data_IF_204317970094
#
_entry.id   IF_204317970094
#
_cell.length_a   1.000
_cell.length_b   1.000
_cell.length_c   1.000
_cell.angle_alpha   90.00
_cell.angle_beta   90.00
_cell.angle_gamma   90.00
#
_symmetry.space_group_name_H-M   'P 1'
#
loop_
_entity.id
_entity.type
_entity.pdbx_description
1 polymer ?
#
# COMPACT_ATOMS: atom_id res chain seq x y z
N UNK A 1 -20.09 -108.01 24.11
CA UNK A 1 -21.29 -106.86 25.34
C UNK A 1 -21.21 -106.96 26.75
N UNK A 2 -20.51 -108.46 27.67
CA UNK A 2 -19.94 -108.61 28.84
C UNK A 2 -18.78 -109.17 28.82
N UNK A 3 -18.17 -108.79 30.22
CA UNK A 3 -16.43 -109.33 30.12
C UNK A 3 -16.74 -109.69 32.21
N UNK A 4 -16.44 -110.88 32.20
CA UNK A 4 -16.97 -111.76 33.53
C UNK A 4 -17.85 -111.24 34.49
N UNK A 5 -19.10 -111.56 33.55
CA UNK A 5 -20.48 -110.69 34.07
C UNK A 5 -21.04 -109.46 34.06
N UNK A 6 -20.26 -108.67 33.93
CA UNK A 6 -20.18 -107.01 33.90
C UNK A 6 -20.21 -106.62 32.45
N UNK A 7 -21.56 -105.81 32.20
CA UNK A 7 -21.53 -105.04 30.60
C UNK A 7 -20.49 -104.19 30.22
N UNK A 8 -19.44 -104.21 29.05
CA UNK A 8 -18.28 -103.11 28.59
C UNK A 8 -18.94 -102.01 28.17
N UNK A 9 -18.82 -100.92 28.64
CA UNK A 9 -18.65 -99.76 28.50
C UNK A 9 -17.64 -99.08 27.44
N UNK A 10 -18.10 -99.25 26.12
CA UNK A 10 -17.25 -98.52 25.41
C UNK A 10 -17.33 -97.03 24.93
N UNK A 11 -15.87 -96.44 25.23
CA UNK A 11 -16.06 -95.04 24.30
C UNK A 11 -14.88 -94.89 23.45
N UNK A 12 -15.38 -93.68 22.77
CA UNK A 12 -14.52 -93.68 21.57
C UNK A 12 -13.45 -92.24 21.72
N UNK A 13 -12.49 -92.22 21.30
CA UNK A 13 -11.32 -90.92 21.23
C UNK A 13 -10.88 -90.73 19.73
N UNK A 14 -10.59 -89.20 19.86
CA UNK A 14 -10.00 -89.29 18.50
C UNK A 14 -8.23 -88.60 18.74
N UNK A 15 -7.58 -88.79 17.69
CA UNK A 15 -6.74 -87.89 17.95
C UNK A 15 -6.51 -86.84 17.24
N UNK A 16 -6.16 -85.37 18.29
CA UNK A 16 -6.47 -84.31 18.31
C UNK A 16 -5.78 -83.91 16.47
N UNK A 17 -7.29 -83.41 16.20
CA UNK A 17 -6.81 -82.41 14.83
C UNK A 17 -6.43 -81.11 15.11
N UNK A 18 -5.31 -81.08 14.74
CA UNK A 18 -4.76 -79.29 14.61
C UNK A 18 -5.91 -78.75 13.93
N UNK A 19 -5.49 -77.58 14.37
CA UNK A 19 -6.63 -76.43 14.73
C UNK A 19 -8.22 -76.40 15.12
N UNK A 20 -8.54 -77.98 15.34
CA UNK A 20 -10.03 -78.07 15.10
C UNK A 20 -10.03 -78.33 17.20
N UNK A 21 -11.45 -78.10 17.91
CA UNK A 21 -11.62 -78.46 18.77
C UNK A 21 -12.49 -79.40 18.83
N UNK A 22 -11.94 -80.77 19.49
CA UNK A 22 -13.55 -82.26 19.25
C UNK A 22 -13.87 -81.89 20.56
N UNK A 23 -15.71 -82.16 20.10
CA UNK A 23 -16.44 -82.83 21.43
C UNK A 23 -16.71 -84.17 20.81
N UNK A 24 -16.85 -85.17 22.16
CA UNK A 24 -17.45 -86.46 22.03
C UNK A 24 -18.61 -86.41 22.69
N UNK A 25 -20.06 -86.72 22.26
CA UNK A 25 -21.07 -87.14 22.88
C UNK A 25 -21.83 -88.29 22.12
N UNK A 26 -21.56 -89.26 23.45
CA UNK A 26 -21.33 -90.93 23.19
C UNK A 26 -20.39 -91.05 22.20
N UNK A 27 -20.93 -91.58 20.83
CA UNK A 27 -20.13 -92.01 19.91
C UNK A 27 -19.75 -91.24 18.97
N UNK A 28 -20.68 -90.14 18.89
CA UNK A 28 -20.66 -88.56 17.97
C UNK A 28 -19.13 -88.01 18.39
N UNK A 29 -18.12 -87.55 17.51
CA UNK A 29 -17.33 -87.01 17.25
C UNK A 29 -17.53 -85.28 16.49
N UNK A 30 -17.41 -84.72 17.07
CA UNK A 30 -17.80 -83.45 16.46
C UNK A 30 -16.48 -82.18 16.49
N UNK A 31 -15.78 -82.15 15.38
CA UNK A 31 -14.80 -81.51 15.08
C UNK A 31 -15.15 -80.05 14.95
N UNK A 32 -15.02 -78.26 15.65
CA UNK A 32 -15.08 -77.32 15.64
C UNK A 32 -13.93 -76.63 15.06
N UNK A 33 -14.00 -76.02 13.95
CA UNK A 33 -12.96 -75.39 13.56
C UNK A 33 -13.03 -73.83 13.54
N UNK A 34 -12.15 -72.49 14.49
CA UNK A 34 -12.57 -71.37 14.92
C UNK A 34 -11.68 -70.76 13.53
N UNK A 35 -12.35 -70.01 12.24
CA UNK A 35 -11.56 -69.38 11.62
C UNK A 35 -10.62 -68.26 12.11
N UNK A 36 -9.43 -67.77 11.67
CA UNK A 36 -8.61 -67.24 12.56
C UNK A 36 -9.03 -65.88 11.89
N UNK A 37 -9.13 -64.51 12.49
CA UNK A 37 -9.60 -63.59 12.46
C UNK A 37 -8.75 -61.98 12.51
N UNK A 38 -8.68 -61.49 11.91
CA UNK A 38 -7.67 -60.13 11.42
C UNK A 38 -8.73 -59.01 11.92
N UNK A 39 -7.87 -57.86 12.85
CA UNK A 39 -8.35 -56.27 12.09
C UNK A 39 -7.30 -55.80 10.85
N UNK A 40 -8.23 -54.99 10.30
CA UNK A 40 -7.62 -53.82 9.56
C UNK A 40 -7.84 -52.44 9.70
N UNK A 41 -6.54 -52.01 9.98
CA UNK A 41 -6.29 -50.24 10.84
C UNK A 41 -6.59 -49.91 9.51
N UNK A 42 -7.72 -48.41 9.48
CA UNK A 42 -7.38 -47.35 8.81
C UNK A 42 -7.16 -46.16 9.44
N UNK A 43 -6.12 -45.77 8.18
CA UNK A 43 -5.52 -44.37 8.99
C UNK A 43 -6.30 -43.03 8.19
N UNK A 44 -6.76 -42.22 8.30
CA UNK A 44 -7.35 -40.82 7.44
C UNK A 44 -6.22 -39.44 7.80
N UNK A 45 -5.70 -39.36 6.86
CA UNK A 45 -5.52 -37.93 6.97
C UNK A 45 -5.78 -37.06 6.43
N UNK A 46 -5.41 -35.72 7.12
CA UNK A 46 -5.68 -34.52 6.34
C UNK A 46 -4.58 -33.50 6.12
N UNK A 47 -4.57 -33.26 4.66
CA UNK A 47 -3.56 -32.37 4.29
C UNK A 47 -3.87 -30.70 3.37
N UNK A 48 -4.50 -30.54 5.02
CA UNK A 48 -5.51 -28.93 4.77
C UNK A 48 -5.33 -27.52 5.84
N UNK A 49 -3.65 -27.93 5.56
CA UNK A 49 -3.20 -26.55 6.98
C UNK A 49 -4.13 -26.67 8.02
N UNK A 50 -4.23 -27.71 9.02
CA UNK A 50 -5.10 -27.81 9.98
C UNK A 50 -6.48 -27.59 10.16
N UNK A 51 -6.66 -27.85 8.74
CA UNK A 51 -8.43 -26.82 8.37
C UNK A 51 -8.68 -25.60 8.14
N UNK A 52 -7.56 -25.20 7.82
CA UNK A 52 -7.69 -23.43 7.45
C UNK A 52 -8.57 -22.98 7.09
N UNK A 53 -9.56 -23.59 6.26
CA UNK A 53 -10.48 -23.01 5.56
C UNK A 53 -11.87 -23.35 6.33
N UNK A 54 -11.77 -24.44 7.23
CA UNK A 54 -13.02 -24.50 7.53
C UNK A 54 -13.66 -25.77 6.90
N UNK A 55 -12.88 -26.42 5.39
CA UNK A 55 -14.02 -27.60 4.65
C UNK A 55 -14.19 -28.92 5.34
N UNK A 56 -13.22 -29.10 6.87
CA UNK A 56 -12.52 -30.31 7.11
C UNK A 56 -14.36 -30.89 7.25
N UNK A 57 -14.94 -31.71 7.00
CA UNK A 57 -16.01 -32.63 7.24
C UNK A 57 -16.26 -32.81 8.85
N UNK A 58 -17.40 -32.92 9.24
CA UNK A 58 -17.32 -34.13 10.56
C UNK A 58 -17.18 -35.50 10.85
N UNK A 59 -17.51 -35.99 9.46
CA UNK A 59 -16.86 -37.58 9.39
C UNK A 59 -16.50 -37.68 7.84
N UNK A 60 -15.57 -39.10 7.63
CA UNK A 60 -15.83 -39.66 6.43
C UNK A 60 -16.02 -41.02 5.98
N UNK A 61 -16.12 -41.64 5.61
CA UNK A 61 -16.72 -43.00 5.26
C UNK A 61 -15.87 -43.49 4.41
N UNK A 62 -15.23 -45.08 4.63
CA UNK A 62 -14.44 -45.98 3.90
C UNK A 62 -15.06 -46.97 3.79
N UNK A 63 -15.18 -47.76 2.27
CA UNK A 63 -15.63 -49.10 2.15
C UNK A 63 -14.53 -50.05 2.21
N UNK A 64 -15.10 -51.32 3.00
CA UNK A 64 -13.83 -52.26 2.80
C UNK A 64 -13.96 -53.01 1.57
N UNK A 65 -12.84 -53.65 0.84
CA UNK A 65 -12.82 -54.64 -0.46
C UNK A 65 -12.10 -55.56 0.00
N UNK A 66 -12.33 -56.73 -0.67
CA UNK A 66 -11.38 -57.97 0.09
C UNK A 66 -11.10 -58.20 -1.70
N UNK A 67 -9.88 -58.75 -1.67
CA UNK A 67 -9.56 -60.37 -2.81
C UNK A 67 -9.21 -61.27 -2.27
N UNK A 68 -9.41 -62.64 -2.88
CA UNK A 68 -9.48 -63.30 -2.51
C UNK A 68 -8.57 -63.99 -3.88
N UNK A 69 -7.03 -64.77 -3.60
CA UNK A 69 -6.18 -65.39 -4.04
C UNK A 69 -6.02 -63.87 -5.39
N UNK A 70 -6.57 -64.76 -6.71
CA UNK A 70 -5.77 -63.69 -7.91
C UNK A 70 -7.17 -62.68 -8.32
N UNK A 71 -8.71 -63.26 -7.36
CA UNK A 71 -9.40 -62.54 -7.84
C UNK A 71 -9.42 -60.97 -8.21
N UNK A 72 -10.05 -60.35 -8.78
CA UNK A 72 -10.62 -58.88 -8.52
C UNK A 72 -10.85 -58.45 -7.42
N UNK A 73 -10.56 -57.37 -6.43
CA UNK A 73 -11.01 -56.69 -5.36
C UNK A 73 -12.60 -56.71 -5.30
N UNK A 74 -13.54 -57.10 -4.72
CA UNK A 74 -14.73 -57.04 -4.39
C UNK A 74 -15.31 -56.22 -3.03
N UNK A 75 -16.04 -55.46 -3.26
CA UNK A 75 -16.55 -54.58 -2.03
C UNK A 75 -17.20 -55.34 -1.41
N UNK A 76 -16.81 -55.73 0.32
CA UNK A 76 -17.43 -56.45 1.23
C UNK A 76 -18.48 -56.18 1.40
N UNK A 77 -20.20 -56.54 1.44
CA UNK A 77 -20.86 -56.13 1.63
C UNK A 77 -21.27 -55.76 3.36
N UNK A 78 -22.12 -54.43 3.64
CA UNK A 78 -22.22 -53.90 5.15
C UNK A 78 -20.76 -53.50 5.92
N UNK A 79 -19.86 -53.66 5.05
CA UNK A 79 -18.51 -53.29 5.73
C UNK A 79 -18.07 -51.82 5.49
N UNK A 80 -18.46 -51.15 5.72
CA UNK A 80 -18.00 -49.50 6.19
C UNK A 80 -17.45 -48.91 7.07
N UNK A 81 -16.71 -47.79 7.18
CA UNK A 81 -15.98 -47.46 8.46
C UNK A 81 -16.36 -46.29 8.58
N UNK A 82 -17.18 -45.61 9.40
CA UNK A 82 -16.89 -43.62 9.13
C UNK A 82 -16.26 -43.32 10.21
N UNK A 83 -15.36 -42.89 10.18
CA UNK A 83 -13.94 -42.00 11.13
C UNK A 83 -14.77 -40.62 11.10
N UNK A 84 -14.81 -40.16 12.27
CA UNK A 84 -15.09 -38.45 13.09
C UNK A 84 -14.10 -38.53 14.00
N UNK A 85 -13.68 -37.06 14.07
CA UNK A 85 -13.07 -36.39 15.10
C UNK A 85 -12.76 -36.79 16.60
N UNK A 86 -13.93 -38.18 16.83
CA UNK A 86 -13.60 -38.95 18.25
C UNK A 86 -12.82 -40.05 17.56
N UNK A 87 -12.24 -40.35 16.49
CA UNK A 87 -10.96 -41.44 16.44
C UNK A 87 -9.97 -40.58 16.12
N UNK A 88 -9.90 -39.53 16.60
CA UNK A 88 -8.76 -38.31 16.53
C UNK A 88 -7.42 -38.73 17.21
N UNK A 89 -6.12 -39.24 16.91
CA UNK A 89 -5.25 -39.54 17.55
C UNK A 89 -4.35 -38.13 17.48
N UNK A 90 -3.77 -36.82 16.64
CA UNK A 90 -3.72 -35.88 16.31
C UNK A 90 -4.33 -34.99 15.90
N UNK A 91 -4.23 -33.70 15.37
CA UNK A 91 -4.56 -32.37 14.49
C UNK A 91 -5.25 -33.03 13.54
N UNK A 92 -4.29 -33.26 12.88
CA UNK A 92 -4.81 -34.10 11.51
C UNK A 92 -4.94 -35.79 10.75
N UNK A 93 -4.61 -36.53 12.35
CA UNK A 93 -5.39 -37.85 12.02
C UNK A 93 -6.05 -38.64 12.84
N UNK A 94 -6.77 -39.17 11.96
CA UNK A 94 -7.69 -40.25 12.86
C UNK A 94 -7.35 -41.77 12.41
N UNK A 95 -7.78 -42.15 12.99
CA UNK A 95 -7.54 -43.96 13.22
C UNK A 95 -8.77 -44.30 13.69
N UNK A 96 -9.44 -45.65 12.89
CA UNK A 96 -10.00 -47.06 13.28
C UNK A 96 -9.82 -48.25 12.90
N UNK A 97 -10.39 -48.87 12.98
CA UNK A 97 -10.67 -50.40 12.94
C UNK A 97 -11.23 -51.68 12.10
N UNK A 98 -11.40 -52.07 11.12
CA UNK A 98 -12.38 -52.99 10.66
C UNK A 98 -11.90 -54.10 12.04
N UNK A 99 -12.68 -55.00 12.27
CA UNK A 99 -12.47 -55.45 13.30
C UNK A 99 -12.94 -56.68 12.69
N UNK A 100 -12.25 -58.17 13.22
CA UNK A 100 -12.82 -59.69 13.13
C UNK A 100 -13.78 -60.28 12.08
N UNK A 101 -12.07 -59.42 11.27
CA UNK A 101 -11.99 -60.09 9.20
C UNK A 101 -12.01 -61.35 9.14
N UNK A 102 -12.36 -62.47 8.55
CA UNK A 102 -11.60 -63.54 7.74
C UNK A 102 -10.58 -63.17 7.59
N UNK A 103 -9.25 -63.83 7.56
CA UNK A 103 -8.18 -64.59 6.89
C UNK A 103 -8.25 -64.97 5.70
N UNK A 104 -9.13 -66.31 5.88
CA UNK A 104 -9.14 -66.76 4.19
C UNK A 104 -10.87 -67.02 4.33
N UNK A 105 -10.29 -67.28 2.70
CA UNK A 105 -11.83 -67.75 2.17
C UNK A 105 -11.42 -68.88 1.64
N UNK A 106 -12.11 -69.93 1.80
CA UNK A 106 -11.61 -71.48 1.03
C UNK A 106 -10.75 -71.72 0.65
N UNK A 107 -9.76 -71.34 1.43
CA UNK A 107 -8.18 -72.16 2.28
C UNK A 107 -7.29 -70.84 1.37
N UNK A 108 -7.98 -69.68 0.52
CA UNK A 108 -7.13 -69.05 0.08
C UNK A 108 -7.03 -67.55 0.85
N UNK A 109 -5.95 -66.93 1.10
CA UNK A 109 -5.64 -65.88 2.04
C UNK A 109 -6.60 -64.62 1.39
N UNK A 110 -7.40 -63.81 1.80
CA UNK A 110 -7.39 -62.40 1.55
C UNK A 110 -7.33 -61.35 2.28
N UNK A 111 -6.42 -60.84 1.36
CA UNK A 111 -6.03 -59.61 0.99
C UNK A 111 -7.17 -58.07 0.86
N UNK A 112 -7.21 -57.25 1.82
CA UNK A 112 -7.64 -56.31 2.33
C UNK A 112 -7.38 -55.17 1.92
N UNK A 113 -8.46 -54.40 0.98
CA UNK A 113 -8.27 -52.83 0.60
C UNK A 113 -9.44 -52.07 0.71
N UNK A 114 -8.97 -50.44 0.97
CA UNK A 114 -10.15 -50.06 0.93
C UNK A 114 -10.55 -48.95 0.42
N UNK A 115 -11.75 -48.00 0.04
CA UNK A 115 -11.99 -46.69 -0.69
C UNK A 115 -12.22 -45.80 0.35
N UNK A 116 -12.65 -44.64 -0.11
CA UNK A 116 -13.07 -43.63 0.78
C UNK A 116 -14.37 -43.44 -0.64
N UNK A 117 -15.69 -42.81 0.36
CA UNK A 117 -17.08 -43.19 0.03
C UNK A 117 -17.33 -41.65 0.15
N UNK A 118 -17.71 -40.88 -1.38
CA UNK A 118 -18.23 -39.85 -1.40
C UNK A 118 -17.19 -38.45 -0.36
N UNK A 119 -16.09 -38.59 -1.16
CA UNK A 119 -15.20 -37.50 -1.09
C UNK A 119 -15.31 -35.99 -0.70
N UNK A 120 -15.23 -35.50 0.16
CA UNK A 120 -15.97 -34.53 0.74
C UNK A 120 -15.26 -33.04 -0.38
N UNK A 121 -16.25 -32.08 -0.72
CA UNK A 121 -16.41 -31.23 -1.45
C UNK A 121 -15.17 -30.05 -1.52
N UNK A 122 -13.86 -30.11 -2.31
CA UNK A 122 -12.88 -29.39 -2.06
C UNK A 122 -11.89 -30.05 -1.80
N UNK A 123 -11.82 -31.40 -1.83
CA UNK A 123 -10.68 -32.33 -0.73
C UNK A 123 -10.69 -33.65 -2.38
N UNK A 124 -9.18 -33.74 -2.67
CA UNK A 124 -8.65 -34.77 -3.53
C UNK A 124 -8.13 -35.89 -2.49
N UNK A 125 -8.61 -37.28 -2.27
CA UNK A 125 -8.44 -38.45 -2.35
C UNK A 125 -7.66 -38.91 -2.38
N UNK A 126 -6.59 -39.52 -2.12
CA UNK A 126 -5.63 -40.61 -2.22
C UNK A 126 -5.62 -41.86 -1.65
N UNK A 127 -5.48 -43.32 -1.58
CA UNK A 127 -5.34 -44.34 -0.81
C UNK A 127 -3.85 -44.79 -1.66
N UNK A 128 -3.03 -45.37 -0.22
CA UNK A 128 -1.93 -46.23 -0.34
C UNK A 128 -1.71 -47.05 1.07
N UNK A 129 -2.23 -48.30 0.91
CA UNK A 129 -2.30 -49.46 1.48
C UNK A 129 -3.61 -49.09 2.61
N UNK A 130 -3.57 -48.98 3.97
CA UNK A 130 -4.07 -48.63 5.48
C UNK A 130 -4.70 -47.22 5.38
N UNK A 131 -3.75 -46.06 4.37
CA UNK A 131 -3.94 -45.04 4.65
C UNK A 131 -4.71 -44.57 3.64
N UNK A 132 -6.01 -43.62 4.09
CA UNK A 132 -6.48 -42.21 2.94
C UNK A 132 -6.03 -41.00 3.14
N UNK A 133 -5.65 -40.40 2.55
CA UNK A 133 -5.38 -38.58 2.81
C UNK A 133 -6.50 -38.06 1.95
N UNK A 134 -7.06 -36.95 2.42
CA UNK A 134 -7.90 -36.00 2.01
C UNK A 134 -7.00 -34.64 1.70
N UNK A 135 -6.27 -34.63 0.62
CA UNK A 135 -5.76 -33.05 0.29
C UNK A 135 -6.53 -31.73 -0.13
N UNK A 136 -6.51 -30.56 0.63
CA UNK A 136 -7.09 -29.47 0.18
C UNK A 136 -6.13 -28.49 0.42
N UNK A 137 -6.06 -27.63 -0.96
CA UNK A 137 -4.94 -25.98 -1.18
C UNK A 137 -5.91 -25.20 -0.26
N UNK A 138 -5.58 -24.30 0.75
CA UNK A 138 -6.41 -23.31 1.18
C UNK A 138 -6.29 -22.39 0.32
N UNK A 139 -7.18 -21.43 0.00
CA UNK A 139 -7.76 -19.95 -0.45
C UNK A 139 -6.86 -19.11 -0.13
N UNK A 140 -6.72 -18.67 -0.54
CA UNK A 140 -5.50 -17.19 -0.86
C UNK A 140 -6.42 -15.71 -1.08
N UNK A 141 -5.46 -14.87 -0.89
CA UNK A 141 -6.55 -13.42 -1.50
C UNK A 141 -5.05 -12.51 -1.66
N UNK A 142 -5.13 -11.73 -2.59
CA UNK A 142 -3.90 -10.71 -2.65
C UNK A 142 -4.76 -9.55 -2.66
N UNK A 143 -4.34 -8.86 -2.26
CA UNK A 143 -4.60 -6.99 -1.69
C UNK A 143 -3.29 -5.35 -3.11
N UNK A 144 -4.36 -5.39 -3.49
CA UNK A 144 -3.21 -3.99 -4.64
C UNK A 144 -4.22 -3.06 -4.29
N UNK A 145 -3.39 -1.99 -4.39
CA UNK A 145 -3.54 -0.68 -4.86
C UNK A 145 -2.73 -0.07 -5.32
N UNK A 146 -3.00 1.74 -5.32
CA UNK A 146 -1.72 3.03 -5.60
C UNK A 146 -1.78 3.53 -4.41
N UNK A 147 -0.29 4.42 -4.55
CA UNK A 147 -0.28 5.45 -3.97
C UNK A 147 -0.21 6.76 -4.20
N UNK A 148 -0.95 7.52 -3.40
CA UNK A 148 -1.75 8.77 -4.40
C UNK A 148 -0.63 10.21 -3.93
N UNK A 149 -0.18 11.13 -4.36
CA UNK A 149 0.20 12.35 -3.49
C UNK A 149 -0.64 13.54 -3.87
N UNK A 150 -1.41 14.30 -3.26
CA UNK A 150 -1.72 15.81 -3.17
C UNK A 150 -0.75 16.61 -2.33
N UNK A 151 0.09 17.28 -3.16
CA UNK A 151 0.90 17.43 -2.59
C UNK A 151 1.61 19.52 -3.55
N UNK A 152 0.78 19.66 -4.63
CA UNK A 152 1.24 20.91 -5.77
C UNK A 152 2.48 20.13 -6.55
N UNK A 153 2.32 18.86 -6.71
CA UNK A 153 3.42 17.86 -7.63
C UNK A 153 4.81 18.83 -6.80
N UNK A 154 4.71 17.68 -5.33
CA UNK A 154 5.78 18.09 -4.35
C UNK A 154 6.35 19.94 -4.24
N UNK A 155 5.67 20.54 -4.25
CA UNK A 155 6.08 22.34 -4.42
C UNK A 155 6.97 22.52 -3.61
N UNK A 156 7.21 21.64 -2.06
CA UNK A 156 7.88 21.98 -1.04
C UNK A 156 8.82 21.40 -1.10
N UNK A 157 9.30 20.23 -2.06
CA UNK A 157 10.58 19.10 -1.46
C UNK A 157 10.14 18.11 -0.80
N UNK A 158 9.25 18.27 0.06
CA UNK A 158 9.07 17.33 0.86
C UNK A 158 8.45 15.82 0.76
N UNK A 159 8.07 15.55 -0.37
CA UNK A 159 7.50 14.13 -0.92
C UNK A 159 8.86 13.08 -0.31
N UNK A 160 8.74 12.26 0.38
CA UNK A 160 9.36 10.95 0.54
C UNK A 160 9.71 9.71 -0.61
N UNK A 161 10.75 9.65 -0.97
CA UNK A 161 11.17 8.70 -2.16
C UNK A 161 10.62 7.51 -2.25
N UNK A 162 10.21 6.56 -1.08
CA UNK A 162 9.85 5.86 -0.97
C UNK A 162 9.00 6.03 0.21
N UNK A 163 7.95 4.98 0.39
CA UNK A 163 6.90 4.88 1.74
C UNK A 163 6.91 3.46 1.72
N UNK A 164 6.04 3.12 3.00
CA UNK A 164 6.26 1.53 3.73
C UNK A 164 4.24 1.41 3.81
N UNK A 165 3.86 0.70 3.08
CA UNK A 165 2.09 0.12 2.93
C UNK A 165 2.23 -1.15 3.94
N UNK A 166 1.37 -1.10 4.80
CA UNK A 166 1.35 -2.26 5.63
C UNK A 166 0.17 -2.99 5.51
N UNK A 167 0.17 -4.07 5.60
CA UNK A 167 -1.32 -5.36 5.93
C UNK A 167 -1.30 -5.66 6.74
N UNK A 168 -2.34 -5.71 7.54
CA UNK A 168 -2.67 -5.92 8.74
C UNK A 168 -3.70 -7.06 8.94
N UNK A 169 -3.68 -7.87 9.54
CA UNK A 169 -4.91 -8.85 10.16
C UNK A 169 -5.28 -8.59 11.41
N UNK A 170 -6.31 -7.82 11.76
CA UNK A 170 -6.47 -7.41 13.21
C UNK A 170 -5.23 -5.41 13.56
N UNK A 171 -5.31 -6.19 14.31
CA UNK A 171 -3.80 -4.93 14.60
C UNK A 171 -2.40 -5.61 14.30
N UNK A 172 -2.61 -6.85 13.82
CA UNK A 172 -1.20 -7.72 13.60
C UNK A 172 -0.80 -7.56 11.78
N UNK A 173 0.55 -6.79 12.03
CA UNK A 173 1.52 -6.55 10.64
C UNK A 173 1.31 -8.28 9.91
N UNK A 174 0.96 -8.31 8.83
CA UNK A 174 1.32 -9.65 8.53
C UNK A 174 1.58 -9.78 7.01
N UNK A 175 2.23 -8.55 6.28
CA UNK A 175 2.64 -8.05 5.23
C UNK A 175 3.34 -6.49 5.12
N UNK A 176 4.49 -6.19 4.84
CA UNK A 176 5.15 -4.29 4.80
C UNK A 176 5.60 -4.48 3.42
N UNK A 177 5.54 -3.29 2.71
CA UNK A 177 5.51 -3.68 1.41
C UNK A 177 5.97 -1.76 0.76
N UNK A 178 7.22 -2.15 0.05
CA UNK A 178 7.90 -0.86 0.07
C UNK A 178 7.34 -0.48 -1.49
N UNK A 179 6.65 1.00 -1.46
CA UNK A 179 6.29 1.89 -2.74
C UNK A 179 7.01 3.07 -3.33
N UNK A 180 7.44 3.32 -4.32
CA UNK A 180 8.28 4.12 -4.58
C UNK A 180 7.75 4.15 -6.14
N UNK A 181 8.41 4.94 -6.66
CA UNK A 181 8.96 5.98 -8.52
C UNK A 181 8.81 4.49 -9.32
N UNK A 182 9.93 3.87 -8.84
CA UNK A 182 10.05 2.37 -9.27
C UNK A 182 9.23 1.72 -9.29
N UNK A 183 8.45 1.57 -8.55
CA UNK A 183 7.09 0.55 -8.78
C UNK A 183 5.90 0.95 -9.40
N UNK A 184 5.99 2.52 -10.20
CA UNK A 184 4.97 3.00 -10.23
C UNK A 184 4.17 3.69 -9.58
N UNK A 185 4.34 3.55 -7.81
CA UNK A 185 3.54 4.19 -6.89
C UNK A 185 2.32 2.93 -6.88
N UNK A 186 2.76 1.64 -7.07
CA UNK A 186 1.06 0.27 -6.84
C UNK A 186 2.30 -0.34 -6.36
N UNK A 187 1.49 -0.81 -5.45
CA UNK A 187 1.56 -2.38 -4.27
C UNK A 187 0.58 -3.09 -4.40
N UNK A 188 1.48 -4.87 -4.83
CA UNK A 188 0.35 -5.55 -4.66
C UNK A 188 0.96 -6.65 -3.53
N UNK A 189 0.27 -7.49 -2.74
CA UNK A 189 0.71 -8.39 -1.67
C UNK A 189 1.27 -9.43 -1.99
N UNK A 190 2.14 -10.37 -1.36
CA UNK A 190 1.90 -11.93 -1.67
C UNK A 190 0.13 -12.38 -1.73
N UNK A 191 0.22 -13.55 -2.18
CA UNK A 191 -0.88 -14.21 -1.83
C UNK A 191 -1.27 -14.69 -0.06
N UNK A 192 -2.10 -14.29 0.39
CA UNK A 192 -2.42 -14.43 2.17
C UNK A 192 -3.30 -15.28 2.21
N UNK A 193 -3.40 -15.79 3.47
CA UNK A 193 -4.31 -16.78 3.81
C UNK A 193 -6.16 -16.03 3.79
N UNK A 194 -7.01 -16.67 3.35
CA UNK A 194 -8.57 -16.14 2.90
C UNK A 194 -8.59 -16.41 4.22
N UNK A 195 -8.50 -17.62 4.77
CA UNK A 195 -9.33 -17.65 6.13
C UNK A 195 -8.29 -18.11 7.04
N UNK A 196 -9.02 -18.13 8.28
CA UNK A 196 -8.45 -18.61 9.73
C UNK A 196 -9.37 -19.09 10.49
N UNK A 197 -8.99 -20.72 10.79
CA UNK A 197 -10.01 -21.52 11.07
C UNK A 197 -11.65 -21.68 10.55
N UNK A 198 -11.89 -21.13 9.77
CA UNK A 198 -12.69 -21.81 8.84
C UNK A 198 -13.71 -19.88 8.85
N UNK A 199 -12.88 -19.37 9.41
CA UNK A 199 -13.46 -17.80 9.59
C UNK A 199 -12.90 -16.73 7.87
N UNK A 200 -13.28 -16.13 7.00
CA UNK A 200 -12.65 -15.30 6.38
C UNK A 200 -11.99 -13.72 7.22
N UNK A 201 -10.65 -14.02 6.43
CA UNK A 201 -9.49 -12.72 7.35
C UNK A 201 -10.44 -11.37 6.16
N UNK A 202 -10.02 -10.48 7.61
CA UNK A 202 -10.82 -8.63 7.07
C UNK A 202 -9.26 -8.03 7.34
N UNK A 203 -8.47 -8.56 6.20
CA UNK A 203 -7.85 -7.53 6.38
C UNK A 203 -7.29 -5.91 5.74
N UNK A 204 -6.69 -5.33 6.75
CA UNK A 204 -6.85 -4.05 6.39
C UNK A 204 -5.51 -3.31 5.81
N UNK A 205 -5.30 -1.89 5.43
CA UNK A 205 -4.07 -1.48 4.20
C UNK A 205 -3.99 0.18 5.26
N UNK A 206 -2.41 0.03 5.54
CA UNK A 206 -2.77 1.31 6.54
C UNK A 206 -0.77 1.53 5.89
N UNK A 207 -0.57 3.10 6.09
CA UNK A 207 0.97 3.23 5.64
C UNK A 207 1.65 3.84 6.85
N UNK A 208 2.43 3.36 6.87
CA UNK A 208 3.55 4.08 8.23
C UNK A 208 3.96 5.34 8.02
N UNK A 209 3.32 6.62 8.80
CA UNK A 209 3.58 7.74 8.67
C UNK A 209 4.66 8.14 7.95
N UNK A 210 4.13 9.34 7.18
CA UNK A 210 5.25 10.15 6.06
C UNK A 210 5.19 11.40 7.08
N UNK A 211 6.26 12.23 7.67
CA UNK A 211 6.78 13.65 8.03
C UNK A 211 5.61 14.27 7.43
N UNK A 212 4.92 15.33 8.04
CA UNK A 212 4.47 16.98 7.44
C UNK A 212 3.49 16.23 6.34
N UNK A 213 3.07 14.98 6.47
CA UNK A 213 1.11 14.23 5.02
C UNK A 213 0.78 13.98 5.95
N UNK A 214 -0.58 14.31 5.98
CA UNK A 214 -1.78 13.44 6.09
C UNK A 214 -2.27 12.19 5.26
N UNK A 215 -1.75 11.16 5.77
CA UNK A 215 -2.34 9.84 4.91
C UNK A 215 -4.04 9.74 5.42
N UNK A 216 -4.50 9.21 4.09
CA UNK A 216 -5.85 8.56 4.47
C UNK A 216 -5.91 7.48 3.38
N UNK A 217 -6.76 6.16 3.61
CA UNK A 217 -6.88 5.07 2.73
C UNK A 217 -8.09 4.96 2.33
N UNK A 218 -8.56 4.69 1.19
CA UNK A 218 -10.16 3.68 0.20
C UNK A 218 -9.51 2.86 0.01
N UNK A 219 -10.97 2.80 -0.65
CA UNK A 219 -11.48 1.04 -1.10
C UNK A 219 -12.07 1.23 -2.25
N UNK A 220 -12.29 0.80 -3.52
CA UNK A 220 -13.23 0.83 -4.23
C UNK A 220 -13.80 -0.17 -4.33
N UNK A 221 -14.93 -0.25 -5.04
CA UNK A 221 -15.91 -1.53 -5.22
C UNK A 221 -15.10 -2.61 -5.80
N UNK A 222 -14.26 -2.89 -6.70
CA UNK A 222 -13.36 -3.57 -6.81
C UNK A 222 -12.27 -4.69 -5.86
N UNK A 223 -12.15 -3.92 -4.80
CA UNK A 223 -11.26 -4.27 -3.62
C UNK A 223 -9.81 -3.39 -3.75
N UNK A 224 -9.73 -2.97 -4.74
CA UNK A 224 -8.43 -2.09 -4.66
C UNK A 224 -8.37 -0.94 -3.81
N UNK A 225 -7.22 -0.57 -3.52
CA UNK A 225 -6.66 0.16 -2.10
C UNK A 225 -6.22 1.70 -3.24
N UNK A 226 -6.84 2.76 -2.55
CA UNK A 226 -5.74 3.95 -2.97
C UNK A 226 -5.28 4.51 -0.98
N UNK A 227 -3.87 4.79 -1.42
CA UNK A 227 -3.35 5.27 -0.21
C UNK A 227 -2.83 6.84 -0.62
N UNK A 228 -3.52 7.74 0.32
CA UNK A 228 -3.57 9.37 -0.51
C UNK A 228 -2.70 10.06 0.79
N UNK A 229 -1.70 10.53 0.18
CA UNK A 229 -0.46 11.80 1.34
C UNK A 229 -0.88 13.09 0.61
N UNK A 230 -1.55 13.94 1.70
CA UNK A 230 -2.21 14.84 1.30
C UNK A 230 -0.92 16.01 2.34
N UNK A 231 -0.10 17.05 1.49
CA UNK A 231 0.19 18.11 2.00
C UNK A 231 -0.11 19.24 1.72
N UNK A 232 -0.17 20.54 2.39
CA UNK A 232 -0.66 21.72 2.30
C UNK A 232 0.66 22.39 1.96
N UNK A 233 0.88 22.93 0.81
CA UNK A 233 2.36 23.76 1.16
C UNK A 233 2.36 24.96 1.78
N UNK A 234 3.49 25.22 2.23
CA UNK A 234 4.08 26.47 3.24
C UNK A 234 3.34 27.67 2.16
N UNK A 235 3.17 28.56 3.33
CA UNK A 235 3.15 30.06 2.65
C UNK A 235 3.75 31.26 3.69
N UNK A 236 3.40 32.21 2.82
CA UNK A 236 5.13 33.17 3.32
C UNK A 236 4.08 34.42 3.31
N UNK A 237 4.56 35.62 3.40
CA UNK A 237 4.27 37.17 3.71
C UNK A 237 5.28 37.55 3.40
N UNK A 238 5.20 39.15 2.94
CA UNK A 238 6.49 40.10 2.55
C UNK A 238 6.03 41.34 2.93
N UNK A 239 6.42 41.70 3.73
CA UNK A 239 5.73 43.55 3.96
C UNK A 239 6.97 44.25 4.24
N UNK A 240 6.61 45.85 3.73
CA UNK A 240 7.95 46.63 3.52
C UNK A 240 7.30 48.05 4.05
N UNK A 241 8.12 49.03 4.27
CA UNK A 241 8.13 50.16 4.85
C UNK A 241 8.74 51.19 3.46
N UNK A 242 7.95 52.75 2.94
CA UNK A 242 8.20 53.35 2.49
C UNK A 242 8.62 54.28 3.14
N UNK A 243 9.96 55.19 3.00
CA UNK A 243 10.54 55.81 3.94
C UNK A 243 11.10 57.45 2.76
N UNK A 244 10.79 58.54 3.11
CA UNK A 244 10.54 59.59 2.49
C UNK A 244 11.69 60.62 3.19
N UNK A 245 12.51 60.75 2.18
CA UNK A 245 14.02 61.77 2.62
C UNK A 245 13.53 62.76 1.61
N UNK A 246 12.72 63.94 2.11
CA UNK A 246 12.81 65.19 1.21
C UNK A 246 12.75 65.99 1.89
N UNK A 247 13.10 66.06 2.90
CA UNK A 247 12.66 67.63 3.89
C UNK A 247 11.38 68.26 4.40
N UNK A 248 10.16 67.18 4.79
CA UNK A 248 8.73 66.86 4.82
C UNK A 248 8.36 67.64 3.66
N UNK A 249 8.75 66.86 2.78
CA UNK A 249 7.85 67.37 1.48
C UNK A 249 8.21 68.75 0.88
N UNK A 250 9.13 69.41 1.09
CA UNK A 250 9.40 70.81 1.41
C UNK A 250 9.17 71.07 -0.30
N UNK A 251 9.13 70.53 -1.44
CA UNK A 251 9.14 71.23 -2.66
C UNK A 251 7.47 70.87 -3.44
N UNK A 252 6.81 69.87 -2.31
CA UNK A 252 4.95 69.57 -2.22
C UNK A 252 5.50 68.63 -3.55
N UNK A 253 6.14 68.00 -3.71
CA UNK A 253 6.05 67.03 -4.90
C UNK A 253 6.10 65.24 -4.55
N UNK A 254 5.62 65.08 -3.48
CA UNK A 254 5.73 63.93 -3.04
C UNK A 254 4.09 63.65 -3.18
N UNK A 255 4.10 62.29 -4.09
CA UNK A 255 2.61 61.55 -3.98
C UNK A 255 1.97 60.79 -3.31
N UNK A 256 0.70 61.36 -3.27
CA UNK A 256 -0.53 60.16 -2.38
C UNK A 256 -0.43 59.20 -2.06
N UNK A 257 0.07 58.51 -3.13
CA UNK A 257 1.08 56.85 -3.14
C UNK A 257 1.57 56.50 -3.86
N UNK A 258 2.74 55.37 -3.69
CA UNK A 258 3.34 54.66 -4.31
C UNK A 258 3.07 53.37 -4.59
N UNK A 259 3.22 52.87 -5.92
CA UNK A 259 2.88 51.25 -6.01
C UNK A 259 4.42 50.71 -6.32
N UNK A 260 4.30 49.59 -5.35
CA UNK A 260 5.23 48.36 -5.12
C UNK A 260 5.31 47.24 -6.02
N UNK A 261 5.87 46.85 -6.83
CA UNK A 261 6.13 45.50 -7.55
C UNK A 261 6.81 44.37 -6.81
N UNK A 262 6.48 43.00 -6.63
CA UNK A 262 6.43 41.89 -6.21
C UNK A 262 7.56 41.11 -6.86
N UNK A 263 8.91 40.90 -7.21
CA UNK A 263 9.77 39.96 -7.25
C UNK A 263 9.87 38.63 -6.81
N UNK A 264 10.06 37.70 -7.41
CA UNK A 264 9.88 36.25 -7.09
C UNK A 264 11.39 35.69 -7.57
N UNK A 265 12.20 35.28 -7.67
CA UNK A 265 13.74 34.58 -8.32
C UNK A 265 14.09 35.48 -8.94
N UNK A 266 14.06 37.11 -8.78
CA UNK A 266 14.41 38.47 -9.29
C UNK A 266 13.38 38.62 -11.03
N UNK A 267 11.99 37.68 -10.91
CA UNK A 267 11.11 37.47 -12.28
C UNK A 267 9.94 38.44 -11.12
N UNK A 268 9.27 39.49 -12.24
CA UNK A 268 7.96 39.87 -12.12
C UNK A 268 6.68 38.93 -11.80
N UNK A 269 6.50 39.21 -10.65
CA UNK A 269 5.40 38.20 -10.29
C UNK A 269 4.19 38.46 -10.43
N UNK A 270 3.76 40.02 -11.23
CA UNK A 270 2.67 40.50 -11.92
C UNK A 270 1.99 40.90 -10.70
N UNK A 271 1.91 40.82 -9.17
CA UNK A 271 1.90 41.18 -7.78
C UNK A 271 1.91 42.72 -7.64
N UNK A 272 1.03 43.68 -6.97
CA UNK A 272 1.75 44.76 -6.53
C UNK A 272 0.80 44.87 -5.47
N UNK A 273 1.33 45.84 -4.58
CA UNK A 273 0.47 46.50 -3.50
C UNK A 273 0.78 48.28 -3.39
N UNK A 274 0.24 49.05 -2.79
CA UNK A 274 0.30 50.39 -2.62
C UNK A 274 0.69 50.83 -1.04
N UNK A 275 1.52 51.84 -1.04
CA UNK A 275 1.86 52.84 -0.34
C UNK A 275 1.57 53.96 0.06
N UNK A 276 0.34 54.70 0.52
CA UNK A 276 0.55 55.65 0.99
C UNK A 276 0.29 56.39 2.70
N UNK A 277 0.13 57.05 2.48
CA UNK A 277 -0.41 58.03 4.05
C UNK A 277 -1.06 57.34 4.83
N UNK A 278 -2.72 56.84 4.35
CA UNK A 278 -3.71 55.91 4.87
C UNK A 278 -3.32 54.85 5.41
N UNK A 279 -2.47 54.10 4.86
CA UNK A 279 -1.41 52.95 5.38
C UNK A 279 -0.29 53.13 6.27
N UNK A 280 -0.06 54.39 6.38
CA UNK A 280 1.20 54.69 7.30
C UNK A 280 2.26 54.17 6.42
N UNK A 281 2.30 54.52 5.15
CA UNK A 281 3.33 54.05 4.09
C UNK A 281 3.77 52.41 4.69
N UNK A 282 2.83 51.83 4.60
CA UNK A 282 3.66 50.27 4.49
C UNK A 282 2.64 49.42 3.10
N UNK A 283 3.18 48.74 3.26
CA UNK A 283 2.45 47.56 2.23
C UNK A 283 3.16 46.50 2.38
N UNK A 284 2.20 45.38 2.32
CA UNK A 284 2.15 43.64 2.52
C UNK A 284 1.66 43.50 1.27
N UNK A 285 2.57 42.25 0.86
CA UNK A 285 2.31 40.68 0.25
C UNK A 285 1.73 39.47 0.98
N UNK A 286 0.88 39.03 0.66
CA UNK A 286 -0.03 37.46 1.40
C UNK A 286 -0.30 36.93 0.45
N UNK A 287 -0.10 34.93 1.59
CA UNK A 287 -0.04 33.98 0.85
C UNK A 287 0.42 33.54 -0.19
N UNK A 288 1.60 34.34 -0.39
CA UNK A 288 2.89 33.98 -1.02
C UNK A 288 3.25 32.50 -0.79
N UNK A 289 3.43 31.80 -1.92
CA UNK A 289 4.13 30.55 -2.03
C UNK A 289 5.84 30.31 -1.36
N UNK A 290 6.08 29.73 -0.32
CA UNK A 290 7.34 30.12 0.22
C UNK A 290 8.65 29.02 -0.27
N UNK A 291 7.68 27.88 -1.10
CA UNK A 291 8.79 27.06 -1.81
C UNK A 291 8.14 26.74 -3.10
N UNK A 292 9.03 26.56 -4.53
CA UNK A 292 8.83 26.06 -5.84
C UNK A 292 9.88 24.86 -5.88
N UNK A 293 9.59 23.51 -6.45
CA UNK A 293 10.01 22.69 -7.06
C UNK A 293 10.94 22.35 -5.32
N UNK A 294 11.00 22.56 -4.31
CA UNK A 294 11.73 22.38 -3.44
C UNK A 294 12.88 22.85 -2.96
N UNK A 295 12.40 24.47 -3.82
CA UNK A 295 13.55 25.24 -3.14
C UNK A 295 12.73 26.90 -2.61
N UNK A 296 13.14 27.37 -1.33
CA UNK A 296 12.73 28.38 -1.03
C UNK A 296 12.78 29.27 -2.45
N UNK A 297 11.53 30.14 -2.60
CA UNK A 297 11.41 31.20 -3.54
C UNK A 297 12.01 32.61 -2.50
N UNK A 298 12.96 33.43 -3.60
CA UNK A 298 13.45 34.35 -3.15
C UNK A 298 12.69 35.74 -3.36
N UNK A 299 12.31 36.57 -2.15
CA UNK A 299 11.17 37.55 -2.70
C UNK A 299 12.15 39.04 -2.83
N UNK A 300 11.70 39.60 -3.42
CA UNK A 300 12.26 40.92 -3.67
C UNK A 300 11.06 41.79 -3.87
N UNK A 301 11.35 43.41 -4.34
CA UNK A 301 10.48 44.45 -4.62
C UNK A 301 11.13 45.30 -4.97
N UNK A 302 10.31 46.05 -6.11
CA UNK A 302 10.91 47.22 -6.70
C UNK A 302 9.58 47.97 -7.01
N UNK A 303 10.24 49.67 -6.76
CA UNK A 303 9.29 50.61 -6.55
C UNK A 303 8.72 51.22 -8.00
N UNK A 304 8.03 51.32 -8.33
CA UNK A 304 7.58 51.85 -9.65
C UNK A 304 7.93 53.70 -9.55
N UNK A 305 9.24 53.85 -10.65
CA UNK A 305 9.31 55.39 -10.20
C UNK A 305 8.67 56.32 -10.50
N UNK A 306 9.06 57.42 -8.71
CA UNK A 306 8.57 58.30 -8.54
C UNK A 306 9.37 59.44 -9.25
N UNK A 307 8.88 60.39 -9.94
CA UNK A 307 9.32 61.94 -10.49
C UNK A 307 10.06 62.35 -9.75
N UNK A 308 11.18 63.20 -9.93
CA UNK A 308 11.74 64.13 -8.92
C UNK A 308 12.52 63.22 -7.47
N UNK A 309 12.63 61.81 -7.84
CA UNK A 309 13.15 60.91 -6.68
C UNK A 309 13.86 59.90 -6.77
N UNK A 310 14.84 59.59 -6.14
CA UNK A 310 15.67 58.32 -6.46
C UNK A 310 15.17 57.36 -5.14
N UNK A 311 15.31 56.17 -5.71
CA UNK A 311 14.50 54.93 -4.84
C UNK A 311 15.58 54.11 -4.57
N UNK A 312 16.24 53.45 -3.42
CA UNK A 312 16.91 52.69 -2.97
C UNK A 312 15.98 52.30 -2.31
N UNK A 313 16.37 50.55 -2.19
CA UNK A 313 15.58 49.23 -1.84
C UNK A 313 16.61 48.82 -0.98
N UNK A 314 16.10 48.39 0.41
CA UNK A 314 16.94 47.55 1.37
C UNK A 314 16.30 46.72 2.20
N UNK A 315 16.21 45.07 1.89
CA UNK A 315 15.29 44.10 2.16
C UNK A 315 14.12 44.54 1.69
N UNK A 316 13.73 44.57 2.40
CA UNK A 316 11.89 45.48 1.94
C UNK A 316 11.20 46.57 2.09
N UNK A 317 12.33 47.74 2.42
CA UNK A 317 12.23 48.98 3.18
C UNK A 317 12.83 49.71 1.47
N UNK A 318 11.80 50.56 1.33
CA UNK A 318 11.92 51.68 -0.13
C UNK A 318 12.18 53.02 0.50
N UNK A 319 13.45 53.71 0.44
CA UNK A 319 13.74 55.21 0.89
C UNK A 319 13.20 55.61 -0.92
N UNK A 320 12.85 56.80 -0.60
CA UNK A 320 13.03 57.63 -1.54
C UNK A 320 13.72 58.93 -1.25
N UNK A 321 14.74 59.22 -1.85
CA UNK A 321 15.40 60.80 -1.80
C UNK A 321 15.45 61.71 -2.62
N UNK A 322 15.09 63.27 -2.44
CA UNK A 322 14.52 63.73 -3.21
C UNK A 322 15.54 65.17 -2.18
N UNK A 323 16.31 66.08 -2.93
CA UNK A 323 16.70 66.99 -2.23
C UNK A 323 16.55 67.95 -3.35
N UNK A 324 15.54 68.88 -2.26
CA UNK A 324 15.22 70.60 -2.76
C UNK A 324 16.36 71.02 -3.71
N UNK A 325 15.92 72.31 -5.20
CA UNK A 325 16.57 73.16 -5.25
C UNK A 325 16.60 74.23 -4.13
N UNK A 326 18.12 74.50 -3.72
CA UNK A 326 18.92 75.42 -3.28
C UNK A 326 18.09 76.79 -4.13
N UNK A 327 17.08 78.01 -3.57
CA UNK A 327 16.59 78.94 -4.05
C UNK A 327 18.16 79.82 -4.35
N UNK A 328 18.18 80.04 -6.29
CA UNK A 328 19.13 80.98 -6.45
C UNK A 328 18.78 82.03 -5.86
N UNK A 329 19.79 83.16 -5.48
CA UNK A 329 20.02 83.99 -5.22
C UNK A 329 19.77 85.00 -6.38
N UNK A 330 18.37 86.11 -6.73
CA UNK A 330 17.75 87.00 -7.20
C UNK A 330 19.18 87.51 -8.25
N UNK A 331 19.78 87.73 -8.46
CA UNK A 331 20.37 88.48 -9.63
C UNK A 331 19.97 90.15 -9.16
N UNK A 332 20.81 90.59 -8.76
CA UNK A 332 20.32 92.37 -8.51
C UNK A 332 20.35 93.02 -9.84
N UNK A 333 18.92 93.80 -9.90
CA UNK A 333 18.40 94.21 -10.96
C UNK A 333 19.34 95.24 -11.27
N UNK A 334 20.03 95.19 -12.74
CA UNK A 334 20.81 96.31 -12.78
C UNK A 334 19.89 97.79 -13.89
N UNK A 335 20.24 99.12 -13.76
CA UNK A 335 18.97 99.52 -14.16
C UNK A 335 18.89 99.83 -15.37
N UNK A 336 18.55 100.60 -15.87
CA UNK A 336 17.60 100.25 -17.12
C UNK A 336 18.33 101.45 -18.16
N UNK A 337 18.16 101.24 -19.36
CA UNK A 337 18.49 101.71 -21.05
C UNK A 337 17.00 101.28 -21.84
N UNK A 338 16.74 102.42 -22.36
CA UNK A 338 15.76 102.68 -22.85
C UNK A 338 15.35 101.84 -24.03
N UNK A 339 14.74 101.29 -24.13
CA UNK A 339 14.63 100.74 -25.60
C UNK A 339 13.96 101.07 -26.64
N UNK A 340 14.30 100.55 -28.67
CA UNK A 340 13.56 101.02 -29.29
C UNK A 340 12.42 99.57 -29.74
N UNK A 341 11.62 100.34 -30.33
CA UNK A 341 9.63 100.25 -30.60
C UNK A 341 9.84 98.25 -31.43
N UNK A 342 8.60 98.31 -31.17
CA UNK A 342 7.86 96.93 -31.63
C UNK A 342 8.36 97.23 -33.12
N UNK A 343 8.38 95.29 -33.50
CA UNK A 343 8.06 94.96 -34.99
C UNK A 343 7.65 93.24 -34.95
N UNK A 344 6.44 93.64 -35.38
CA UNK A 344 5.60 92.77 -35.83
C UNK A 344 5.99 90.76 -36.52
N UNK A 345 5.02 90.73 -36.55
CA UNK A 345 5.33 88.69 -36.14
C UNK A 345 5.51 88.40 -37.71
N UNK A 346 6.29 87.15 -37.40
CA UNK A 346 6.26 86.45 -38.81
C UNK A 346 6.03 84.90 -38.82
N UNK A 347 4.84 84.78 -39.64
CA UNK A 347 4.35 83.08 -39.39
C UNK A 347 5.50 82.43 -39.88
N UNK A 348 5.72 80.71 -39.17
CA UNK A 348 6.11 79.54 -40.30
C UNK A 348 6.28 78.61 -39.63
N UNK A 349 5.69 78.07 -39.72
CA UNK A 349 5.73 76.22 -39.59
C UNK A 349 6.99 75.62 -38.41
N UNK A 350 5.46 74.48 -38.38
CA UNK A 350 6.14 72.96 -37.77
C UNK A 350 7.80 72.85 -37.82
N UNK A 351 8.26 71.98 -36.69
CA UNK A 351 8.60 70.52 -36.77
C UNK A 351 8.85 70.02 -35.32
N UNK A 352 8.04 68.86 -35.34
CA UNK A 352 7.93 67.97 -34.46
C UNK A 352 9.30 67.06 -34.41
N UNK A 353 9.32 66.45 -33.16
CA UNK A 353 10.30 65.75 -32.91
C UNK A 353 11.61 65.61 -31.88
N UNK A 354 11.59 65.21 -30.86
CA UNK A 354 12.21 64.79 -29.73
C UNK A 354 11.78 63.42 -28.96
N UNK A 355 12.01 62.30 -29.16
CA UNK A 355 12.05 61.02 -28.46
C UNK A 355 13.41 61.36 -27.95
N UNK A 356 13.32 61.26 -26.69
CA UNK A 356 14.80 60.81 -25.66
C UNK A 356 14.16 59.66 -25.31
N UNK A 357 15.28 58.64 -25.74
CA UNK A 357 15.81 57.71 -25.23
C UNK A 357 16.49 57.54 -24.29
N UNK A 358 15.85 56.94 -23.10
CA UNK A 358 16.73 56.57 -21.52
C UNK A 358 17.05 55.17 -21.97
N UNK A 359 18.53 55.25 -22.21
CA UNK A 359 19.20 53.90 -21.87
C UNK A 359 19.47 52.77 -20.83
N UNK A 360 18.33 51.84 -20.69
CA UNK A 360 18.96 51.01 -19.91
C UNK A 360 20.21 50.01 -20.44
N UNK A 361 21.09 50.53 -19.31
CA UNK A 361 22.16 49.60 -19.18
C UNK A 361 22.13 48.18 -18.79
N UNK A 362 22.33 47.36 -19.77
CA UNK A 362 22.13 45.83 -19.08
C UNK A 362 24.01 45.13 -18.98
N UNK A 363 23.78 45.32 -17.33
CA UNK A 363 24.98 43.89 -17.10
C UNK A 363 24.97 42.71 -17.66
N UNK A 364 25.18 42.35 -18.68
CA UNK A 364 24.97 41.04 -18.75
C UNK A 364 26.30 40.18 -18.13
N UNK A 365 26.25 39.43 -17.31
CA UNK A 365 26.94 38.59 -16.54
C UNK A 365 26.98 37.23 -17.11
N UNK A 366 27.92 36.75 -18.07
CA UNK A 366 27.86 35.62 -18.83
C UNK A 366 29.10 35.09 -17.82
N UNK A 367 28.02 34.21 -17.52
CA UNK A 367 28.04 32.68 -16.42
C UNK A 367 28.22 31.41 -17.51
N UNK A 368 29.43 31.02 -18.13
CA UNK A 368 29.41 29.43 -18.80
C UNK A 368 29.02 28.56 -18.87
N UNK A 369 28.26 27.71 -19.63
CA UNK A 369 27.59 26.53 -19.46
C UNK A 369 29.02 25.56 -19.82
N UNK A 370 29.18 24.76 -18.94
CA UNK A 370 30.09 23.45 -19.40
C UNK A 370 29.00 22.35 -19.28
N UNK A 371 29.07 21.98 -20.69
CA UNK A 371 28.34 20.85 -20.89
C UNK A 371 29.43 19.41 -21.00
N UNK A 372 28.93 18.87 -20.21
CA UNK A 372 29.81 17.67 -20.24
C UNK A 372 29.12 16.05 -20.52
N UNK A 373 28.99 16.03 -21.92
CA UNK A 373 28.77 14.48 -22.40
C UNK A 373 28.81 13.44 -21.71
N UNK A 374 28.59 13.10 -21.49
CA UNK A 374 29.27 11.18 -21.40
C UNK A 374 28.46 10.27 -22.25
N UNK A 375 28.45 9.85 -23.27
CA UNK A 375 28.75 8.53 -23.82
C UNK A 375 28.88 7.06 -23.36
N UNK A 376 27.97 6.36 -23.14
CA UNK A 376 27.96 5.01 -23.21
C UNK A 376 29.55 4.60 -22.77
N UNK A 377 28.92 3.09 -21.57
CA UNK A 377 29.34 1.66 -21.75
C UNK A 377 28.28 0.63 -20.77
#
# INVERSE_FOLDING_TARGET
>A
KYKAGKEIKYTVTEEAVAEYESTITDFTITNKYAPKAIDYKVTKVWNDANNQDGKRPESVTVQLYKKVGDADPVAVEGKKLTLTARDKTDANTWVASFTNLPQYEAGKEITYSIKEVDVPAGYESSVTGQVVTNTHTPETVVLSGTKVWKDNNNQDGKRADKVKVQILNGDKVVQEIEVSEATGWKFESKALPKYENGKEIKYTVKEVAVKEYTSTVTTDKDGKYTVTNTHAPEKTSVKGHKIWKDEENKDGIRPASITVKLLADGQDTGKTAVASEATGWTYEFTDLDRYKDGQAIEYSVVEVPVEGYSSKVEGFNITNTHTPEKPTPGKPNEPGKPGPKPQLPNTGEKASSAAVVAGLALMAVTGGLYFVSRKNK
#
